data_IF_598823425590
#
_entry.id   IF_598823425590
#
_cell.length_a   1.000
_cell.length_b   1.000
_cell.length_c   1.000
_cell.angle_alpha   90.00
_cell.angle_beta   90.00
_cell.angle_gamma   90.00
#
_symmetry.space_group_name_H-M   'P 1'
#
loop_
_entity.id
_entity.type
_entity.pdbx_description
1 polymer ?
#
# COMPACT_ATOMS: atom_id res chain seq x y z
N UNK A 1 -13.50 22.64 1.79
CA UNK A 1 -14.03 21.53 2.39
C UNK A 1 -13.19 20.03 2.51
N UNK A 2 -11.93 19.99 2.43
CA UNK A 2 -11.13 18.71 2.00
C UNK A 2 -11.20 17.41 2.81
N UNK A 3 -11.77 16.59 2.12
CA UNK A 3 -11.86 15.53 3.04
C UNK A 3 -10.96 14.68 3.04
N UNK A 4 -9.70 15.24 3.87
CA UNK A 4 -8.13 13.87 3.64
C UNK A 4 -7.32 14.64 4.92
N UNK A 5 -8.59 14.79 5.88
CA UNK A 5 -7.95 14.79 7.50
C UNK A 5 -8.59 13.90 8.31
N UNK A 6 -7.89 12.95 7.87
CA UNK A 6 -7.33 12.11 9.18
C UNK A 6 -7.26 10.66 8.59
N UNK A 7 -5.82 10.62 8.13
CA UNK A 7 -4.82 9.09 7.99
C UNK A 7 -3.81 9.45 9.34
N UNK A 8 -4.41 9.68 10.51
CA UNK A 8 -3.61 9.80 11.79
C UNK A 8 -3.85 8.42 12.71
N UNK A 9 -4.07 7.19 12.28
CA UNK A 9 -4.02 6.06 13.07
C UNK A 9 -3.70 4.78 12.33
N UNK A 10 -2.52 5.27 11.26
CA UNK A 10 -2.01 4.26 11.15
C UNK A 10 -0.16 4.55 11.31
N UNK A 11 0.48 5.31 12.70
CA UNK A 11 1.44 4.94 13.07
C UNK A 11 2.43 3.87 12.14
N UNK A 12 2.65 4.04 11.43
CA UNK A 12 4.11 3.09 10.45
C UNK A 12 4.99 3.20 12.06
N UNK A 13 4.71 2.39 12.54
CA UNK A 13 5.29 2.65 13.43
C UNK A 13 6.78 2.64 13.75
N UNK A 14 7.52 3.20 14.48
CA UNK A 14 8.90 5.05 14.52
C UNK A 14 9.57 3.90 14.33
N UNK A 15 9.78 3.01 13.35
CA UNK A 15 10.62 1.72 12.72
C UNK A 15 11.64 2.44 11.36
N UNK A 16 13.12 2.32 11.51
CA UNK A 16 13.66 2.10 10.45
C UNK A 16 13.37 1.52 9.27
N UNK A 17 13.45 1.83 7.93
CA UNK A 17 13.62 1.09 6.86
C UNK A 17 14.62 -0.09 7.13
N UNK A 18 15.30 0.00 7.62
CA UNK A 18 16.92 -0.63 8.30
C UNK A 18 16.04 -2.12 9.09
N UNK A 19 15.52 -1.44 10.06
CA UNK A 19 14.88 -2.45 11.15
C UNK A 19 13.76 -3.49 10.70
N UNK A 20 13.10 -2.75 9.67
CA UNK A 20 12.20 -3.71 9.16
C UNK A 20 12.73 -4.45 8.15
N UNK A 21 13.80 -4.13 7.00
CA UNK A 21 14.30 -5.12 6.40
C UNK A 21 15.00 -5.85 6.88
N UNK A 22 15.60 -5.89 8.13
CA UNK A 22 16.36 -7.06 9.02
C UNK A 22 15.75 -8.19 9.87
N UNK A 23 14.41 -7.50 9.71
CA UNK A 23 13.27 -8.13 10.63
C UNK A 23 12.15 -9.07 8.97
N UNK A 24 12.48 -8.76 8.21
CA UNK A 24 11.75 -9.48 6.98
C UNK A 24 12.68 -10.11 6.26
N UNK A 25 14.12 -10.29 6.47
CA UNK A 25 14.65 -10.89 5.67
C UNK A 25 15.26 -10.01 4.27
N UNK A 26 14.67 -9.39 4.02
CA UNK A 26 15.37 -8.24 2.62
C UNK A 26 16.18 -7.65 2.41
N UNK A 27 16.28 -6.71 1.74
CA UNK A 27 17.45 -5.73 1.32
C UNK A 27 16.21 -4.56 1.83
N UNK A 28 17.26 -3.10 2.58
CA UNK A 28 16.48 -2.02 2.59
C UNK A 28 16.38 -1.73 1.58
N UNK A 29 16.60 -1.66 0.00
CA UNK A 29 16.52 -1.43 -0.92
C UNK A 29 15.18 -1.99 -1.47
N UNK A 30 14.65 -3.05 -0.67
CA UNK A 30 13.55 -3.54 -1.23
C UNK A 30 12.28 -3.02 -0.32
N UNK A 31 12.64 -2.56 0.72
CA UNK A 31 11.87 -1.64 1.50
C UNK A 31 11.63 -0.45 1.18
N UNK A 32 12.20 0.01 0.84
CA UNK A 32 12.39 1.71 0.09
C UNK A 32 11.65 1.44 -0.65
N UNK A 33 11.79 0.49 -1.61
CA UNK A 33 11.43 0.85 -3.04
C UNK A 33 9.39 0.31 -3.23
N UNK A 34 9.13 -0.61 -1.60
CA UNK A 34 7.47 -0.54 -1.47
C UNK A 34 7.49 0.36 -1.06
N UNK A 35 7.71 1.20 -0.26
CA UNK A 35 7.09 2.65 0.32
C UNK A 35 7.49 3.97 -0.73
N UNK A 36 8.15 3.74 -1.29
CA UNK A 36 8.17 4.79 -2.34
C UNK A 36 6.94 4.28 -3.40
N UNK A 37 6.79 3.37 -3.51
CA UNK A 37 5.38 2.46 -4.68
C UNK A 37 6.56 3.13 -6.35
N UNK A 38 7.70 2.63 -6.39
CA UNK A 38 8.42 2.37 -7.15
C UNK A 38 8.97 0.84 -7.44
N UNK A 39 8.39 0.51 -9.09
CA UNK A 39 9.35 -0.77 -9.56
C UNK A 39 8.59 -1.60 -8.78
N UNK A 40 7.18 -1.95 -9.03
CA UNK A 40 6.30 -3.40 -9.25
C UNK A 40 7.36 -4.46 -8.44
N UNK A 41 7.10 -4.33 -7.15
CA UNK A 41 7.73 -5.36 -6.36
C UNK A 41 7.10 -6.69 -6.33
N UNK A 42 8.22 -7.32 -6.05
CA UNK A 42 8.00 -9.13 -6.02
C UNK A 42 6.75 -9.26 -5.00
N UNK A 43 5.87 -10.03 -5.21
CA UNK A 43 4.87 -10.54 -4.34
C UNK A 43 5.21 -10.84 -3.13
N UNK A 44 6.42 -11.58 -3.58
CA UNK A 44 7.10 -12.27 -2.09
C UNK A 44 8.00 -11.50 -1.37
N UNK A 45 8.46 -10.50 -1.97
CA UNK A 45 9.04 -9.48 -0.96
C UNK A 45 8.00 -8.45 -0.05
N UNK A 46 6.51 -8.47 -0.59
CA UNK A 46 5.75 -7.95 -0.37
C UNK A 46 5.23 -8.61 1.37
N UNK A 47 5.03 -9.82 0.86
CA UNK A 47 4.39 -10.98 2.10
C UNK A 47 5.17 -10.81 3.09
N UNK A 48 6.81 -10.88 2.55
CA UNK A 48 7.74 -10.88 3.82
C UNK A 48 7.86 -9.90 4.95
N UNK A 49 7.49 -8.09 3.93
CA UNK A 49 7.36 -7.08 4.79
C UNK A 49 6.21 -7.47 5.51
N UNK A 50 5.08 -7.52 4.99
CA UNK A 50 3.54 -7.25 5.76
C UNK A 50 3.96 -8.72 7.11
N UNK A 51 4.36 -9.69 6.79
CA UNK A 51 4.50 -10.72 8.12
C UNK A 51 5.38 -10.08 9.07
N UNK A 52 6.76 -9.04 8.21
CA UNK A 52 7.39 -8.54 9.49
C UNK A 52 6.74 -7.60 10.34
N UNK A 53 5.96 -7.12 9.66
CA UNK A 53 4.84 -5.65 10.47
C UNK A 53 3.87 -6.46 11.61
N UNK A 54 3.80 -7.64 11.26
CA UNK A 54 2.40 -8.14 11.78
C UNK A 54 1.21 -8.00 11.75
N UNK A 55 0.98 -8.09 10.98
CA UNK A 55 -0.20 -7.67 10.30
C UNK A 55 -0.36 -8.49 8.89
N UNK A 56 -2.41 -8.70 8.71
CA UNK A 56 -3.02 -9.46 7.25
C UNK A 56 -2.25 -8.41 6.43
N UNK A 57 -1.95 -9.56 5.54
CA UNK A 57 -2.06 -8.60 4.30
C UNK A 57 -3.30 -8.29 3.31
N UNK A 58 -4.45 -8.16 4.05
CA UNK A 58 -5.35 -7.95 3.55
C UNK A 58 -6.26 -6.70 4.14
N UNK A 59 -5.46 -6.75 5.74
CA UNK A 59 -5.37 -5.00 5.73
C UNK A 59 -4.74 -4.02 5.42
N UNK A 60 -3.83 -4.13 4.51
CA UNK A 60 -3.11 -3.62 3.88
C UNK A 60 -3.61 -3.14 2.39
N UNK A 61 -4.10 -3.84 1.74
CA UNK A 61 -5.35 -3.75 0.44
C UNK A 61 -5.95 -2.67 0.70
N UNK A 62 -5.51 -1.13 0.17
CA UNK A 62 -7.14 -0.37 -0.20
C UNK A 62 -8.43 -0.91 -1.15
N UNK A 63 -9.86 -1.21 -0.66
CA UNK A 63 -10.46 -1.66 -1.66
C UNK A 63 -10.62 -0.58 -2.89
N UNK A 64 -9.58 -0.71 -3.83
CA UNK A 64 -9.65 0.02 -5.02
C UNK A 64 -10.41 -0.58 -5.54
N UNK A 65 -11.50 -1.48 -5.62
CA UNK A 65 -12.20 -2.07 -6.74
C UNK A 65 -13.08 -0.53 -7.13
N UNK A 66 -12.31 0.12 -7.81
CA UNK A 66 -12.95 1.28 -8.67
C UNK A 66 -14.01 0.43 -9.74
N UNK A 67 -15.21 0.48 -9.65
CA UNK A 67 -16.08 1.06 -9.99
C UNK A 67 -16.20 0.87 -11.80
N UNK A 68 -15.96 -0.09 -11.66
CA UNK A 68 -15.79 -0.57 -13.13
C UNK A 68 -17.02 -0.76 -14.00
N UNK A 69 -18.19 0.10 -13.40
CA UNK A 69 -19.79 0.12 -13.63
C UNK A 69 -20.19 1.17 -14.10
N UNK A 70 -19.69 2.56 -13.48
CA UNK A 70 -19.97 3.85 -14.24
C UNK A 70 -19.42 4.06 -15.86
N UNK A 71 -20.33 3.07 -16.15
CA UNK A 71 -21.15 3.57 -17.82
C UNK A 71 -21.56 5.29 -17.54
N UNK A 72 -19.97 5.73 -18.77
CA UNK A 72 -20.14 7.06 -19.02
C UNK A 72 -21.29 7.55 -19.35
N UNK A 73 -22.15 8.66 -19.05
CA UNK A 73 -23.78 9.21 -19.20
C UNK A 73 -23.77 8.97 -20.74
N UNK A 74 -24.53 8.34 -21.55
CA UNK A 74 -24.83 7.96 -22.94
C UNK A 74 -24.95 9.67 -23.44
N UNK A 75 -24.00 10.12 -24.14
CA UNK A 75 -24.40 11.12 -25.04
C UNK A 75 -25.74 11.40 -25.87
N UNK A 76 -26.43 11.63 -25.41
CA UNK A 76 -27.83 12.11 -25.70
C UNK A 76 -27.58 13.18 -26.50
N UNK A 77 -26.42 13.24 -27.34
CA UNK A 77 -27.12 14.31 -28.55
C UNK A 77 -28.12 14.57 -29.70
N UNK A 78 -29.05 15.29 -28.89
CA UNK A 78 -30.68 15.88 -29.94
C UNK A 78 -30.44 17.30 -29.90
#
# INVERSE_FOLDING_TARGET
>A
MALWSDCSTSSWTRRSAEDLAHRAGVSRDTVQRIEHDTNNPRLTGLLLVVRALDTDPADLLEERFTDLGSKPPANDSR
#
